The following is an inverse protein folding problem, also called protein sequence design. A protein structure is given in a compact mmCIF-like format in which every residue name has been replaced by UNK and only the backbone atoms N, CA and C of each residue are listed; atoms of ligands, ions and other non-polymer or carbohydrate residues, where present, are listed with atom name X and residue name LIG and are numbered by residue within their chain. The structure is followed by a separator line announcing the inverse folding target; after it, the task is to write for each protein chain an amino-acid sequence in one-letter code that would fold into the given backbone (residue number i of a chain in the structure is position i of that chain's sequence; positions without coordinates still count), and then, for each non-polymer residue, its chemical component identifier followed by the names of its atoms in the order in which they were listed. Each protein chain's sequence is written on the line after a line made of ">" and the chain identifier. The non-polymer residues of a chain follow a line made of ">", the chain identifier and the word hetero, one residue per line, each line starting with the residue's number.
data_IF_950911930263
#
_entry.id   IF_950911930263
#
_cell.length_a   1.000
_cell.length_b   1.000
_cell.length_c   1.000
_cell.angle_alpha   90.00
_cell.angle_beta   90.00
_cell.angle_gamma   90.00
#
_symmetry.space_group_name_H-M   'P 1'
#
loop_
_entity.id
_entity.type
_entity.pdbx_description
1 polymer ?
#
# COMPACT_ATOMS: atom_id res chain seq x y z
N UNK A 1 -7.39 -19.96 0.34
CA UNK A 1 -7.63 -18.63 0.38
C UNK A 1 -7.02 -17.63 -0.48
N UNK A 2 -5.88 -17.84 -1.19
CA UNK A 2 -5.50 -17.38 -2.28
C UNK A 2 -5.97 -16.98 -3.51
N UNK A 3 -7.19 -17.47 -3.78
CA UNK A 3 -8.38 -17.47 -5.20
C UNK A 3 -9.01 -16.13 -4.65
N UNK A 4 -9.70 -16.41 -2.98
CA UNK A 4 -10.23 -14.99 -2.98
C UNK A 4 -9.80 -13.46 -2.87
N UNK A 5 -8.18 -13.58 -3.01
CA UNK A 5 -7.28 -12.56 -2.95
C UNK A 5 -7.12 -11.65 -4.26
N UNK A 6 -7.38 -12.93 -5.07
CA UNK A 6 -6.55 -12.44 -6.27
C UNK A 6 -7.61 -11.14 -6.56
N UNK A 7 -8.68 -11.34 -7.15
CA UNK A 7 -9.36 -10.46 -7.31
C UNK A 7 -9.02 -8.94 -7.08
N UNK A 8 -9.01 -8.66 -5.43
CA UNK A 8 -8.74 -7.55 -5.21
C UNK A 8 -7.66 -6.77 -5.40
N UNK A 9 -6.38 -7.82 -5.22
CA UNK A 9 -5.35 -7.44 -5.70
C UNK A 9 -5.11 -6.97 -7.43
N UNK A 10 -5.88 -7.83 -8.36
CA UNK A 10 -6.02 -7.25 -9.63
C UNK A 10 -6.41 -5.72 -9.62
N UNK A 11 -7.68 -5.85 -9.19
CA UNK A 11 -8.48 -4.33 -8.59
C UNK A 11 -7.64 -3.37 -8.07
N UNK A 12 -6.92 -3.41 -7.16
CA UNK A 12 -5.71 -2.66 -6.53
C UNK A 12 -4.77 -2.32 -8.16
N UNK A 13 -4.12 -3.63 -8.58
CA UNK A 13 -3.47 -2.95 -9.53
C UNK A 13 -3.81 -1.97 -10.49
N UNK A 14 -5.14 -2.43 -11.23
CA UNK A 14 -5.53 -1.54 -12.35
C UNK A 14 -6.40 -0.32 -11.25
N UNK A 15 -6.61 -0.28 -10.04
CA UNK A 15 -7.10 1.31 -9.89
C UNK A 15 -5.15 2.29 -9.76
N UNK A 16 -4.39 1.53 -9.30
CA UNK A 16 -2.96 2.06 -9.54
C UNK A 16 -2.89 2.73 -10.83
N UNK A 17 -2.60 1.97 -12.05
CA UNK A 17 -2.37 2.19 -13.21
C UNK A 17 -3.41 3.64 -13.63
N UNK A 18 -4.30 2.97 -13.46
CA UNK A 18 -5.49 3.93 -14.04
C UNK A 18 -5.59 5.51 -12.82
N UNK A 19 -5.33 5.39 -11.64
CA UNK A 19 -4.87 6.70 -10.71
C UNK A 19 -3.20 7.22 -11.56
N UNK A 20 -2.71 6.30 -12.03
CA UNK A 20 -1.38 7.04 -12.42
C UNK A 20 -0.92 7.89 -13.74
N UNK A 21 -2.72 7.14 -14.41
CA UNK A 21 -2.99 7.82 -16.05
C UNK A 21 -3.35 9.20 -15.50
N UNK A 22 -4.17 9.17 -14.76
CA UNK A 22 -5.17 10.64 -14.19
C UNK A 22 -4.17 11.58 -14.08
N UNK A 23 -3.71 11.35 -12.45
CA UNK A 23 -1.87 12.25 -12.72
C UNK A 23 -1.49 12.41 -13.50
N UNK A 24 -0.49 11.67 -14.24
CA UNK A 24 0.02 12.37 -15.35
C UNK A 24 -0.79 12.92 -16.71
N UNK A 25 -2.08 12.58 -16.53
CA UNK A 25 -2.93 14.53 -18.17
C UNK A 25 -3.08 15.13 -17.15
N UNK A 26 -3.11 15.31 -15.58
CA UNK A 26 -3.53 16.76 -14.71
C UNK A 26 -1.93 17.20 -14.68
N UNK A 27 -0.93 16.63 -14.53
CA UNK A 27 0.49 16.88 -14.15
C UNK A 27 1.09 17.75 -15.96
N UNK A 28 0.43 16.92 -16.97
CA UNK A 28 0.18 18.09 -18.48
C UNK A 28 -0.40 18.82 -18.40
N UNK A 29 -1.58 19.38 -17.56
CA UNK A 29 -3.00 20.69 -17.78
C UNK A 29 -3.81 19.76 -18.83
N UNK A 30 -3.94 18.92 -19.10
CA UNK A 30 -4.89 18.04 -19.84
C UNK A 30 -5.94 17.68 -19.00
N UNK A 31 -7.65 17.55 -19.60
CA UNK A 31 -8.43 17.47 -19.45
C UNK A 31 -8.65 15.88 -18.57
N UNK A 32 -9.37 15.57 -17.60
CA UNK A 32 -9.35 14.27 -17.10
C UNK A 32 -9.48 13.18 -17.69
N UNK A 33 -9.40 12.40 -18.41
CA UNK A 33 -9.39 11.10 -18.81
C UNK A 33 -11.19 10.52 -17.63
N UNK A 34 -12.12 10.40 -18.37
CA UNK A 34 -12.98 9.85 -17.69
C UNK A 34 -13.93 10.82 -16.95
N UNK A 35 -13.88 12.30 -16.88
CA UNK A 35 -14.31 12.87 -16.23
C UNK A 35 -14.72 13.22 -14.87
N UNK A 36 -15.85 12.97 -14.59
CA UNK A 36 -16.83 12.86 -13.37
C UNK A 36 -16.58 11.19 -12.82
N UNK A 37 -16.13 10.30 -13.63
CA UNK A 37 -16.25 9.20 -13.05
C UNK A 37 -15.25 8.68 -12.70
N UNK A 38 -14.15 9.67 -12.66
CA UNK A 38 -12.56 9.62 -11.49
C UNK A 38 -13.07 9.90 -10.52
N UNK A 39 -14.04 10.20 -9.71
CA UNK A 39 -14.46 10.15 -8.39
C UNK A 39 -15.01 8.61 -7.88
N UNK A 40 -15.08 7.94 -9.02
CA UNK A 40 -15.12 6.25 -8.37
C UNK A 40 -13.84 5.66 -7.99
N UNK A 41 -13.00 6.42 -8.43
CA UNK A 41 -11.49 5.82 -7.85
C UNK A 41 -11.51 5.88 -6.16
N UNK A 42 -12.71 6.81 -5.60
CA UNK A 42 -12.58 7.08 -4.43
C UNK A 42 -13.26 5.78 -4.10
N UNK A 43 -14.64 5.45 -4.41
CA UNK A 43 -15.38 3.93 -3.79
C UNK A 43 -14.71 2.92 -4.48
N UNK A 44 -13.72 2.50 -5.04
CA UNK A 44 -12.51 1.59 -5.47
C UNK A 44 -11.64 1.38 -4.32
N UNK A 45 -10.77 2.25 -3.78
CA UNK A 45 -10.26 2.69 -2.59
C UNK A 45 -10.46 1.31 -1.63
N UNK A 46 -12.08 2.26 -1.00
CA UNK A 46 -12.81 1.34 -0.29
C UNK A 46 -13.22 -0.09 0.12
N UNK A 47 -13.29 -0.28 -1.58
CA UNK A 47 -13.33 -2.06 -1.92
C UNK A 47 -12.00 -2.64 -1.38
N UNK A 48 -11.13 -2.14 -2.16
CA UNK A 48 -9.43 -2.59 -1.87
C UNK A 48 -9.32 -2.57 -0.52
N UNK A 49 -9.69 -1.22 0.09
CA UNK A 49 -8.46 -1.26 1.31
C UNK A 49 -9.37 -1.83 2.68
N UNK A 50 -10.45 -2.38 2.44
CA UNK A 50 -11.16 -3.23 3.58
C UNK A 50 -10.70 -4.59 3.86
N UNK A 51 -10.73 -5.39 2.47
CA UNK A 51 -9.86 -6.41 2.51
C UNK A 51 -8.51 -6.24 3.33
N UNK A 52 -7.50 -5.15 2.39
CA UNK A 52 -6.39 -5.06 2.94
C UNK A 52 -5.71 -5.05 4.17
N UNK A 53 -6.60 -3.98 5.09
CA UNK A 53 -6.25 -3.56 6.07
C UNK A 53 -6.92 -5.09 7.09
N UNK A 54 -8.03 -5.56 6.72
CA UNK A 54 -8.17 -6.80 7.33
C UNK A 54 -7.29 -8.07 7.52
N UNK A 55 -6.65 -8.37 6.73
CA UNK A 55 -5.94 -8.89 5.96
C UNK A 55 -4.15 -8.96 7.08
N UNK A 56 -4.05 -7.11 6.59
CA UNK A 56 -2.67 -6.41 7.29
C UNK A 56 -2.52 -6.54 8.77
N UNK A 57 -4.06 -6.80 9.66
CA UNK A 57 -3.98 -6.63 10.58
C UNK A 57 -3.62 -8.11 11.36
N UNK A 58 -3.97 -9.54 10.63
CA UNK A 58 -4.08 -10.55 11.02
C UNK A 58 -2.09 -10.92 10.60
N UNK A 59 -1.55 -10.25 9.76
CA UNK A 59 0.08 -10.61 9.39
C UNK A 59 0.59 -9.91 10.49
N UNK A 60 -0.04 -8.88 10.34
CA UNK A 60 0.52 -7.82 11.73
C UNK A 60 0.59 -8.42 13.65
N UNK A 61 -0.28 -9.17 13.77
CA UNK A 61 -0.75 -9.55 15.28
C UNK A 61 0.82 -10.01 15.95
N UNK A 62 1.26 -10.17 15.19
CA UNK A 62 2.59 -11.07 16.31
C UNK A 62 3.74 -9.89 16.69
N UNK A 63 3.44 -8.87 15.99
CA UNK A 63 4.13 -7.88 15.60
C UNK A 63 4.45 -6.68 16.57
N UNK A 64 5.69 -6.19 17.32
CA UNK A 64 4.92 -4.45 17.62
C UNK A 64 4.50 -3.81 16.67
N UNK A 65 3.97 -2.42 17.32
CA UNK A 65 3.56 -1.43 16.90
C UNK A 65 4.16 -1.07 16.02
N UNK A 66 5.10 -0.51 16.14
CA UNK A 66 6.57 0.30 15.35
C UNK A 66 6.82 -0.27 14.05
N UNK A 67 6.41 -1.88 14.04
CA UNK A 67 7.00 -2.88 12.97
C UNK A 67 6.38 -3.37 12.78
N UNK A 68 5.02 -3.04 12.13
CA UNK A 68 3.40 -3.25 11.95
C UNK A 68 3.46 -2.96 9.97
N UNK A 69 3.82 -2.04 10.04
CA UNK A 69 3.62 -2.21 8.24
C UNK A 69 4.63 -2.91 7.77
N UNK A 70 6.15 -3.02 8.31
CA UNK A 70 7.13 -3.78 8.05
C UNK A 70 6.43 -5.28 7.81
N UNK A 71 5.87 -5.82 8.83
CA UNK A 71 5.25 -6.73 9.07
C UNK A 71 4.18 -7.51 8.10
N UNK A 72 3.25 -5.81 7.57
CA UNK A 72 2.07 -6.40 6.97
C UNK A 72 2.73 -6.19 4.92
N UNK A 73 4.14 -6.22 4.98
CA UNK A 73 4.91 -6.14 3.60
C UNK A 73 6.01 -7.19 3.78
N UNK A 74 5.88 -7.63 4.53
CA UNK A 74 7.22 -8.98 5.00
C UNK A 74 7.44 -10.12 3.32
N UNK A 75 5.89 -10.40 2.91
CA UNK A 75 6.28 -10.84 1.70
C UNK A 75 6.48 -10.39 0.27
N UNK A 76 6.51 -8.69 0.25
CA UNK A 76 6.90 -7.94 -0.76
C UNK A 76 8.56 -7.97 -0.90
N UNK A 77 8.49 -8.15 -2.30
CA UNK A 77 10.15 -7.65 -2.87
C UNK A 77 10.44 -6.14 -2.36
N UNK A 78 11.37 -5.80 -2.18
CA UNK A 78 12.30 -4.38 -1.93
C UNK A 78 11.63 -3.11 -2.42
N UNK A 79 11.47 -3.56 -3.79
CA UNK A 79 10.87 -2.42 -4.60
C UNK A 79 9.11 -1.77 -4.26
N UNK A 80 8.42 -3.24 -4.01
CA UNK A 80 7.39 -3.00 -3.99
C UNK A 80 6.80 -2.91 -2.02
N UNK A 81 7.92 -3.13 -1.48
CA UNK A 81 7.93 -2.45 0.15
C UNK A 81 8.07 -0.70 -0.09
N UNK A 82 8.43 -0.45 -1.03
CA UNK A 82 9.25 1.31 -1.24
C UNK A 82 8.05 2.08 -1.75
N UNK A 83 7.12 1.57 -2.98
CA UNK A 83 6.16 1.88 -3.57
C UNK A 83 5.17 3.04 -2.24
N UNK A 84 4.64 2.04 -1.66
CA UNK A 84 3.66 2.97 -0.82
C UNK A 84 4.29 4.22 -0.40
N UNK A 85 5.53 3.86 0.13
CA UNK A 85 6.49 4.89 1.40
C UNK A 85 6.44 6.74 0.33
N UNK A 86 6.75 5.76 -1.17
CA UNK A 86 7.33 6.93 -1.99
C UNK A 86 5.94 7.78 -2.45
N UNK A 87 4.93 7.42 -3.09
CA UNK A 87 3.55 7.72 -3.14
C UNK A 87 3.22 8.77 -2.16
N UNK A 88 3.24 7.95 -0.63
CA UNK A 88 2.54 8.87 0.58
C UNK A 88 3.23 10.25 0.72
N UNK A 89 4.58 9.91 0.21
CA UNK A 89 5.85 11.21 0.53
C UNK A 89 5.77 12.11 -0.92
N UNK A 90 5.13 11.69 -2.04
CA UNK A 90 5.01 12.51 -2.86
C UNK A 90 3.40 12.97 -3.31
N UNK A 91 2.57 12.59 -2.45
CA UNK A 91 0.93 12.78 -2.12
C UNK A 91 1.19 13.91 -1.19
N UNK A 92 1.90 13.61 -0.16
CA UNK A 92 2.00 14.20 1.22
C UNK A 92 3.16 15.99 0.18
N UNK A 93 3.73 16.17 -0.11
CA UNK A 93 4.64 16.88 -1.34
C UNK A 93 3.44 17.51 -1.73
N UNK A 94 2.97 17.43 -2.57
CA UNK A 94 1.89 17.60 -3.64
C UNK A 94 1.13 18.75 -3.24
N UNK A 95 0.16 18.18 -1.65
CA UNK A 95 -0.65 18.93 -0.86
C UNK A 95 -0.25 19.88 -0.25
N UNK A 96 1.04 19.75 0.27
CA UNK A 96 1.70 20.92 0.76
C UNK A 96 1.70 22.11 -0.18
N UNK A 97 2.49 21.80 -1.50
CA UNK A 97 2.79 22.80 -2.65
C UNK A 97 1.22 23.30 -3.31
N UNK A 98 0.18 22.28 -2.99
CA UNK A 98 -1.09 23.08 -3.59
C UNK A 98 -1.94 24.08 -2.23
N UNK A 99 -1.02 23.51 -0.99
CA UNK A 99 -1.73 24.83 -0.15
C UNK A 99 -1.13 26.30 0.00
N UNK A 100 0.51 25.74 0.21
CA UNK A 100 0.93 27.13 -0.01
C UNK A 100 1.22 28.21 -1.24
N UNK A 101 0.33 27.48 -2.25
CA UNK A 101 0.01 28.05 -3.77
C UNK A 101 -1.16 28.66 -4.04
N UNK A 102 -2.06 28.14 -2.71
CA UNK A 102 -3.60 29.13 -2.45
C UNK A 102 -4.50 28.12 -3.84
N UNK A 103 -4.33 26.75 -4.30
CA UNK A 103 -4.53 26.47 -5.31
C UNK A 103 -6.01 25.24 -4.87
N UNK A 104 -5.73 25.16 -3.38
CA UNK A 104 -6.62 24.19 -2.60
C UNK A 104 -8.13 24.96 -2.59
N UNK A 105 -8.14 26.18 -2.40
CA UNK A 105 -9.22 27.29 -1.84
C UNK A 105 -10.03 27.73 -3.07
N UNK A 106 -9.44 27.62 -4.04
CA UNK A 106 -10.21 28.49 -5.12
C UNK A 106 -11.46 26.85 -5.70
N UNK A 107 -12.57 27.35 -5.31
CA UNK A 107 -13.53 26.55 -5.95
C UNK A 107 -14.16 27.13 -7.39
N UNK A 108 -14.58 26.43 -8.21
CA UNK A 108 -15.39 26.79 -9.41
C UNK A 108 -14.49 26.89 -10.82
N UNK A 109 -13.41 27.29 -11.03
CA UNK A 109 -13.06 27.32 -12.53
C UNK A 109 -12.37 25.65 -12.85
N UNK A 110 -12.70 25.67 -14.50
CA UNK A 110 -11.98 24.30 -15.21
C UNK A 110 -10.19 24.14 -14.50
N UNK A 111 -9.43 24.98 -14.62
CA UNK A 111 -8.17 24.60 -13.81
C UNK A 111 -8.11 24.58 -12.74
N UNK A 112 -8.89 24.73 -11.61
CA UNK A 112 -9.32 24.26 -10.38
C UNK A 112 -9.57 22.94 -10.00
N UNK A 113 -10.50 22.14 -11.02
CA UNK A 113 -10.61 20.73 -11.23
C UNK A 113 -9.25 19.83 -11.68
N UNK A 114 -8.21 20.46 -12.79
CA UNK A 114 -7.34 19.52 -12.92
C UNK A 114 -6.40 19.62 -11.75
N UNK A 115 -6.38 20.72 -11.02
CA UNK A 115 -5.29 21.06 -9.80
C UNK A 115 -5.85 19.77 -8.94
N UNK A 116 -7.52 19.57 -8.48
CA UNK A 116 -7.94 18.78 -7.31
C UNK A 116 -7.89 17.70 -8.17
N UNK A 117 -8.39 17.03 -9.37
CA UNK A 117 -7.43 15.54 -10.02
C UNK A 117 -6.00 15.36 -9.33
N UNK A 118 -5.41 16.53 -9.52
CA UNK A 118 -3.96 16.68 -9.17
C UNK A 118 -3.78 15.71 -8.08
N UNK A 119 -4.35 16.47 -6.99
CA UNK A 119 -4.27 16.13 -5.94
C UNK A 119 -4.41 14.81 -5.55
N UNK A 120 -6.15 14.37 -5.73
CA UNK A 120 -6.53 13.45 -5.77
C UNK A 120 -6.13 11.85 -6.00
N UNK A 121 -5.38 12.29 -7.41
CA UNK A 121 -4.87 11.09 -8.38
C UNK A 121 -3.44 10.66 -7.58
N UNK A 122 -2.68 11.82 -6.50
CA UNK A 122 -1.45 11.61 -5.73
C UNK A 122 -2.14 10.38 -4.63
N UNK A 123 -3.29 10.72 -4.10
CA UNK A 123 -3.90 9.97 -2.83
C UNK A 123 -4.17 8.62 -2.94
N UNK A 124 -4.58 8.67 -4.32
CA UNK A 124 -5.07 7.54 -5.06
C UNK A 124 -3.54 6.42 -5.06
N UNK A 125 -3.01 6.74 -5.84
CA UNK A 125 -1.54 6.40 -5.62
C UNK A 125 -0.81 5.64 -4.77
N UNK A 126 -1.08 6.12 -3.54
CA UNK A 126 -0.64 6.10 -2.37
C UNK A 126 -1.01 4.91 -1.96
N UNK A 127 -3.02 4.93 -1.80
CA UNK A 127 -4.03 4.25 -0.77
C UNK A 127 -4.06 2.59 -1.95
N UNK A 128 -3.80 2.83 -3.23
CA UNK A 128 -3.70 1.73 -4.12
C UNK A 128 -2.73 0.94 -4.28
N UNK A 129 -1.14 1.57 -4.17
CA UNK A 129 -0.26 0.89 -4.23
C UNK A 129 0.39 0.13 -2.83
N UNK A 130 -0.35 0.83 -1.59
CA UNK A 130 -0.42 -0.06 -0.21
C UNK A 130 -1.54 -1.18 0.02
N UNK A 131 -2.54 -0.92 -0.60
CA UNK A 131 -3.50 -1.65 -0.61
C UNK A 131 -2.98 -3.47 -1.20
N UNK A 132 -2.37 -2.99 -3.13
CA UNK A 132 -1.82 -4.12 -3.88
C UNK A 132 -0.87 -4.36 -2.73
N UNK A 133 0.19 -3.79 -2.09
CA UNK A 133 1.50 -4.54 -1.57
C UNK A 133 0.87 -5.22 -0.35
N UNK A 134 0.34 -4.72 0.19
CA UNK A 134 -0.56 -5.70 1.66
C UNK A 134 -0.85 -7.35 1.24
N UNK A 135 -1.89 -7.21 0.16
CA UNK A 135 -2.64 -8.15 -0.50
C UNK A 135 -2.03 -9.09 -0.93
N UNK A 136 -0.97 -8.45 -2.27
CA UNK A 136 0.58 -9.13 -2.37
C UNK A 136 0.96 -10.04 -1.32
N UNK A 137 1.50 -9.37 -0.29
CA UNK A 137 2.02 -10.11 0.73
C UNK A 137 1.21 -10.85 1.87
N UNK A 138 -0.28 -10.93 1.83
CA UNK A 138 -0.78 -11.93 2.17
C UNK A 138 -0.98 -13.02 1.29
N UNK A 139 -1.04 -13.34 -0.25
CA UNK A 139 -0.98 -14.36 -0.82
C UNK A 139 0.52 -14.88 -0.67
N UNK A 140 1.51 -14.52 -0.37
CA UNK A 140 2.75 -15.23 -0.08
C UNK A 140 2.88 -15.77 1.30
N UNK A 141 1.81 -15.32 2.04
CA UNK A 141 1.97 -16.11 3.47
C UNK A 141 1.94 -17.38 4.04
N UNK A 142 1.52 -18.15 2.83
CA UNK A 142 1.68 -19.44 3.28
C UNK A 142 2.99 -19.67 2.91
N UNK A 143 4.40 -19.18 1.89
CA UNK A 143 5.18 -19.49 2.35
C UNK A 143 5.87 -19.55 3.24
N UNK A 144 5.62 -18.14 4.27
CA UNK A 144 6.92 -17.66 5.70
C UNK A 144 5.47 -18.29 6.54
N UNK A 145 4.49 -18.94 6.58
CA UNK A 145 3.84 -19.87 7.87
C UNK A 145 4.44 -21.53 7.61
N UNK A 146 5.06 -21.60 7.13
CA UNK A 146 6.03 -22.16 7.90
C UNK A 146 6.83 -22.37 8.82
N UNK A 147 6.30 -23.16 9.73
CA UNK A 147 7.00 -23.07 11.30
C UNK A 147 8.43 -22.80 11.23
N UNK A 148 8.69 -21.63 11.69
CA UNK A 148 10.29 -21.32 11.89
C UNK A 148 10.82 -22.00 12.87
N UNK A 149 12.33 -22.59 12.52
CA UNK A 149 12.87 -23.23 13.52
C UNK A 149 13.92 -23.04 13.83
N UNK A 150 14.75 -23.03 14.85
CA UNK A 150 15.31 -22.78 15.12
C UNK A 150 16.64 -23.72 15.04
N UNK A 151 18.38 -23.38 14.78
CA UNK A 151 19.65 -24.52 14.61
C UNK A 151 19.05 -25.88 15.01
N UNK A 152 18.60 -25.96 16.12
CA UNK A 152 18.18 -27.24 17.11
C UNK A 152 17.25 -27.78 17.11
N UNK A 153 16.19 -27.42 16.31
CA UNK A 153 14.69 -27.93 15.58
C UNK A 153 13.68 -27.23 16.30
N UNK A 154 14.13 -26.01 17.18
CA UNK A 154 12.45 -26.00 17.98
C UNK A 154 12.03 -24.49 17.45
N UNK A 155 10.40 -24.55 17.07
CA UNK A 155 9.51 -23.64 16.49
C UNK A 155 9.79 -22.56 17.22
N UNK A 156 9.88 -21.51 16.76
CA UNK A 156 10.07 -20.03 17.62
C UNK A 156 9.20 -19.42 16.66
N UNK A 157 8.72 -18.18 17.39
CA UNK A 157 8.37 -17.38 16.36
C UNK A 157 8.59 -16.35 15.50
N UNK A 158 7.42 -15.78 14.96
CA UNK A 158 8.09 -15.42 13.31
C UNK A 158 8.66 -14.41 14.06
N UNK A 159 8.69 -13.21 15.32
CA UNK A 159 9.31 -12.09 15.40
C UNK A 159 10.71 -12.06 16.17
N UNK A 160 11.04 -13.84 17.12
CA UNK A 160 11.80 -14.10 17.23
C UNK A 160 13.60 -14.04 17.06
N UNK A 161 14.58 -13.31 17.90
CA UNK A 161 15.80 -13.50 17.23
C UNK A 161 16.57 -13.97 17.67
N UNK A 162 16.21 -14.95 18.79
CA UNK A 162 16.76 -15.81 19.52
C UNK A 162 15.69 -16.98 19.98
N UNK A 163 16.08 -18.68 19.92
CA UNK A 163 15.20 -19.34 20.68
C UNK A 163 14.75 -19.25 21.78
N UNK A 164 13.43 -19.39 22.04
CA UNK A 164 12.92 -19.03 23.55
C UNK A 164 13.44 -20.49 24.70
N UNK A 165 13.51 -21.33 24.13
CA UNK A 165 14.10 -22.93 24.71
C UNK A 165 15.61 -22.93 24.86
N UNK A 166 16.23 -22.57 23.60
CA UNK A 166 17.68 -23.26 23.45
C UNK A 166 18.75 -22.05 23.46
N UNK A 167 18.28 -20.77 23.41
CA UNK A 167 18.95 -19.63 23.34
C UNK A 167 19.31 -18.98 22.01
N UNK A 168 19.54 -20.03 20.88
CA UNK A 168 20.17 -20.17 19.77
C UNK A 168 19.90 -19.04 19.15
N UNK A 169 20.76 -18.51 18.12
CA UNK A 169 20.23 -17.07 17.16
C UNK A 169 19.33 -17.79 16.22
N UNK A 170 18.13 -17.46 15.83
CA UNK A 170 17.66 -17.35 14.68
C UNK A 170 18.15 -16.45 13.51
N UNK A 171 18.09 -17.30 12.34
CA UNK A 171 18.22 -16.43 10.88
C UNK A 171 17.59 -15.34 10.90
N UNK A 172 17.94 -14.33 10.83
CA UNK A 172 17.21 -13.15 10.34
C UNK A 172 16.72 -13.60 9.37
N UNK A 173 15.41 -12.80 8.72
CA UNK A 173 14.64 -12.59 7.38
C UNK A 173 15.55 -11.99 6.61
N UNK A 174 16.48 -12.93 5.51
CA UNK A 174 16.88 -11.80 4.54
C UNK A 174 15.73 -11.37 4.04
N UNK A 175 15.69 -9.75 3.80
CA UNK A 175 14.66 -8.73 3.66
C UNK A 175 15.50 -8.69 2.37
#
# INVERSE_FOLDING_TARGET
>A
MNQLLTPFSILAAIGLFLSLMVHIHTLLGQQVPFGNLAYGFHVGIFIVWFPAVSLGKRLSKDFKQRDLFQAMLRGCPVWMKRMPYLFFLYAAINMLWSISTGQATKCGDIGNEIQQFRLFSGFWMAFYSAAFSILYSASQTEIFDKERRCRNGHVVSPSARFCEDCGAPVAEWRM
#
